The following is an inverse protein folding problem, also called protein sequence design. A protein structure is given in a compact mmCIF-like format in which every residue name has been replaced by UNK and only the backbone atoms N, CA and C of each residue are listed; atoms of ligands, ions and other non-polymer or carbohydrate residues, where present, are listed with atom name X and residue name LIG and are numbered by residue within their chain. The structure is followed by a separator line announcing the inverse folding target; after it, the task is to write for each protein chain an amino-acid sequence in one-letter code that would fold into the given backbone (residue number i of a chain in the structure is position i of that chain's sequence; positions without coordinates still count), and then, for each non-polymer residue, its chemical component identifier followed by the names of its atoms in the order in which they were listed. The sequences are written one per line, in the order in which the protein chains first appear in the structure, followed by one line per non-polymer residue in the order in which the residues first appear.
data_IF_043845339795
#
_entry.id   IF_043845339795
#
_cell.length_a   1.000
_cell.length_b   1.000
_cell.length_c   1.000
_cell.angle_alpha   90.00
_cell.angle_beta   90.00
_cell.angle_gamma   90.00
#
_symmetry.space_group_name_H-M   'P 1'
#
loop_
_entity.id
_entity.type
_entity.pdbx_description
1 polymer ?
#
# COMPACT_ATOMS: atom_id res chain seq x y z
N UNK A 1 -3.29 -7.98 6.66
CA UNK A 1 -4.76 -8.00 5.37
C UNK A 1 -4.24 -8.17 3.63
N UNK A 2 -3.38 -7.08 3.65
CA UNK A 2 -3.09 -6.95 2.05
C UNK A 2 -2.70 -8.49 1.34
N UNK A 3 -1.64 -8.68 2.08
CA UNK A 3 -1.33 -10.69 1.92
C UNK A 3 -2.23 -11.21 1.80
N UNK A 4 -2.78 -11.60 2.32
CA UNK A 4 -4.04 -12.62 2.99
C UNK A 4 -4.99 -12.30 1.30
N UNK A 5 -5.03 -11.24 1.35
CA UNK A 5 -6.17 -10.89 -0.21
C UNK A 5 -5.60 -11.14 -1.39
N UNK A 6 -3.97 -10.94 -1.42
CA UNK A 6 -3.25 -11.75 -2.75
C UNK A 6 -3.47 -12.95 -3.14
N UNK A 7 -3.37 -13.76 -1.68
CA UNK A 7 -2.68 -15.17 -1.72
C UNK A 7 -3.86 -16.16 -1.78
N UNK A 8 -5.02 -15.16 -1.77
CA UNK A 8 -6.66 -15.55 -2.43
C UNK A 8 -6.72 -15.94 -3.64
N UNK A 9 -6.23 -14.61 -4.37
CA UNK A 9 -5.77 -15.06 -5.68
C UNK A 9 -4.82 -15.23 -6.57
N UNK A 10 -3.58 -16.14 -5.70
CA UNK A 10 -3.03 -16.35 -6.23
C UNK A 10 -1.73 -15.22 -7.09
N UNK A 11 -1.70 -14.59 -6.65
CA UNK A 11 -0.93 -13.10 -6.13
C UNK A 11 0.46 -12.82 -5.58
N UNK A 12 0.63 -14.26 -5.12
CA UNK A 12 1.50 -13.96 -3.56
C UNK A 12 2.80 -13.02 -4.39
N UNK A 13 3.14 -13.15 -5.30
CA UNK A 13 4.42 -12.34 -6.07
C UNK A 13 4.51 -11.19 -5.94
N UNK A 14 3.12 -10.63 -5.64
CA UNK A 14 3.48 -9.05 -5.75
C UNK A 14 4.07 -8.55 -4.38
N UNK A 15 4.55 -7.37 -4.33
CA UNK A 15 5.71 -7.03 -3.30
C UNK A 15 4.48 -6.08 -2.49
N UNK A 16 4.55 -5.82 -1.19
CA UNK A 16 4.04 -4.96 -0.29
C UNK A 16 4.76 -4.03 0.15
N UNK A 17 4.48 -2.60 0.34
CA UNK A 17 5.05 -1.75 0.51
C UNK A 17 4.64 -0.98 1.42
N UNK A 18 5.22 -0.63 3.07
CA UNK A 18 4.29 -0.18 4.31
C UNK A 18 5.02 1.35 4.36
N UNK A 19 4.37 2.34 4.92
CA UNK A 19 5.33 3.79 5.34
C UNK A 19 5.69 2.92 6.61
N UNK A 20 5.27 2.68 7.63
CA UNK A 20 5.79 2.13 9.28
C UNK A 20 5.73 0.67 9.84
N UNK A 21 6.28 -0.02 9.12
CA UNK A 21 5.82 -1.13 9.58
C UNK A 21 5.67 -1.46 11.70
N UNK A 22 5.96 -0.72 11.98
CA UNK A 22 5.69 -0.70 13.47
C UNK A 22 5.06 0.09 14.03
N UNK A 23 3.74 0.75 13.28
CA UNK A 23 2.78 1.14 13.48
C UNK A 23 1.64 0.73 14.20
N UNK A 24 1.12 1.26 14.99
CA UNK A 24 -0.22 -0.11 14.99
C UNK A 24 -0.98 -0.42 14.23
N UNK A 25 -1.89 -1.44 14.00
CA UNK A 25 -2.84 -1.60 12.54
C UNK A 25 -3.64 -0.97 13.17
N UNK A 26 -4.29 -0.28 11.63
CA UNK A 26 -4.93 0.47 11.13
C UNK A 26 -6.44 -0.16 11.02
N UNK A 27 -6.68 -0.95 11.11
CA UNK A 27 -7.93 -2.29 10.89
C UNK A 27 -9.09 -1.88 12.18
N UNK A 28 -10.00 -0.48 11.46
CA UNK A 28 -11.47 -0.42 11.60
C UNK A 28 -12.03 -2.35 11.42
N UNK A 29 -12.97 -1.33 12.79
CA UNK A 29 -14.22 -2.87 12.69
C UNK A 29 -14.83 -3.47 11.68
N UNK A 30 -15.17 -2.06 10.71
CA UNK A 30 -15.59 -3.02 9.51
C UNK A 30 -14.65 -3.80 8.45
N UNK A 31 -12.97 -3.30 8.67
CA UNK A 31 -12.50 -4.79 7.84
C UNK A 31 -12.81 -5.81 8.57
N UNK A 32 -13.36 -6.03 9.84
CA UNK A 32 -13.15 -7.44 10.64
C UNK A 32 -14.32 -7.72 10.43
N UNK A 33 -15.62 -7.01 9.58
CA UNK A 33 -16.91 -7.51 9.21
C UNK A 33 -16.78 -8.32 8.13
N UNK A 34 -15.82 -7.77 7.10
CA UNK A 34 -16.41 -8.07 6.11
C UNK A 34 -14.80 -9.65 5.84
N UNK A 35 -14.64 -9.88 6.96
CA UNK A 35 -13.02 -10.99 6.75
C UNK A 35 -13.45 -11.63 7.77
N UNK A 36 -13.76 -13.47 8.59
CA UNK A 36 -13.67 -13.73 9.58
C UNK A 36 -12.69 -13.56 10.05
N UNK A 37 -12.20 -12.94 11.24
CA UNK A 37 -11.20 -12.41 12.16
C UNK A 37 -9.93 -14.07 12.13
N UNK A 38 -10.81 -15.28 12.07
CA UNK A 38 -9.80 -16.30 12.30
C UNK A 38 -8.72 -16.65 11.44
N UNK A 39 -8.63 -16.05 9.96
CA UNK A 39 -7.68 -16.53 8.78
C UNK A 39 -6.39 -15.30 8.64
N UNK A 40 -6.55 -14.29 9.19
CA UNK A 40 -5.52 -13.41 8.72
C UNK A 40 -4.56 -13.40 9.95
N UNK A 41 -3.12 -14.26 9.82
CA UNK A 41 -2.19 -14.05 10.45
C UNK A 41 -1.52 -12.90 10.08
N UNK A 42 -0.76 -11.93 11.36
CA UNK A 42 0.26 -11.11 11.11
C UNK A 42 1.00 -11.38 10.35
N UNK A 43 1.56 -10.16 9.27
CA UNK A 43 2.72 -10.60 8.12
C UNK A 43 3.10 -9.29 8.56
N UNK A 44 4.75 -9.67 8.60
CA UNK A 44 5.77 -8.47 8.36
C UNK A 44 6.29 -8.25 7.50
N UNK A 45 6.25 -9.18 6.13
CA UNK A 45 6.80 -9.13 4.96
C UNK A 45 6.04 -7.79 4.09
N UNK A 46 7.24 -6.40 4.31
CA UNK A 46 7.06 -5.61 3.84
C UNK A 46 8.00 -4.71 3.57
N UNK A 47 8.50 -4.32 2.46
CA UNK A 47 9.46 -3.75 2.05
C UNK A 47 8.90 -2.44 2.36
N UNK A 48 9.69 -1.32 2.05
CA UNK A 48 9.45 0.02 2.08
C UNK A 48 8.90 0.87 1.44
N UNK A 49 8.11 1.23 1.56
CA UNK A 49 7.01 1.52 0.74
C UNK A 49 7.23 2.65 -0.48
N UNK A 50 7.75 4.10 -0.19
CA UNK A 50 8.99 4.48 -1.05
C UNK A 50 9.62 4.03 -2.15
N UNK A 51 10.42 2.57 -1.38
CA UNK A 51 11.34 2.20 -2.33
C UNK A 51 10.31 1.22 -2.94
N UNK A 52 9.25 0.90 -3.10
CA UNK A 52 8.80 -0.17 -4.20
C UNK A 52 7.86 1.05 -4.87
N UNK A 53 7.46 2.38 -4.64
CA UNK A 53 7.31 3.27 -5.59
C UNK A 53 8.51 3.32 -6.51
N UNK A 54 9.59 3.97 -6.18
CA UNK A 54 10.81 4.38 -6.91
C UNK A 54 11.36 3.00 -7.82
N UNK A 55 10.85 2.07 -7.18
CA UNK A 55 11.15 1.05 -8.43
C UNK A 55 10.21 0.48 -9.25
N UNK A 56 9.06 0.47 -8.82
CA UNK A 56 7.95 0.52 -9.99
C UNK A 56 6.93 1.36 -10.81
N UNK A 57 6.74 2.91 -10.10
CA UNK A 57 6.63 3.74 -10.87
C UNK A 57 7.36 4.62 -11.91
N UNK A 58 7.15 4.49 -13.35
CA UNK A 58 7.82 5.11 -14.47
C UNK A 58 6.42 6.38 -14.91
N UNK A 59 6.85 7.33 -15.87
CA UNK A 59 6.11 7.95 -17.26
C UNK A 59 4.74 7.19 -17.19
N UNK A 60 4.49 5.88 -17.42
CA UNK A 60 3.33 5.33 -18.20
C UNK A 60 2.29 4.60 -16.83
N UNK A 61 3.03 4.59 -15.44
CA UNK A 61 2.16 4.37 -14.82
C UNK A 61 1.09 5.27 -14.43
N UNK A 62 -0.01 4.19 -13.45
CA UNK A 62 -1.30 5.14 -12.84
C UNK A 62 -1.15 4.96 -11.65
N UNK A 63 -0.78 5.29 -10.83
CA UNK A 63 -1.13 5.03 -9.20
C UNK A 63 -2.68 5.48 -8.73
N UNK A 64 -2.88 4.59 -8.15
CA UNK A 64 -3.94 4.68 -7.39
C UNK A 64 -3.89 4.46 -5.70
N UNK A 65 -4.50 5.57 -5.51
CA UNK A 65 -4.11 6.00 -3.82
C UNK A 65 -5.46 5.87 -3.25
N UNK A 66 -6.08 4.64 -2.15
CA UNK A 66 -7.40 4.96 -1.55
C UNK A 66 -7.29 5.40 0.21
N UNK A 67 -5.61 5.73 0.57
CA UNK A 67 -5.69 6.05 1.89
C UNK A 67 -4.29 7.32 1.64
N UNK A 68 -4.03 7.53 2.85
CA UNK A 68 -2.73 8.52 3.24
C UNK A 68 -1.75 8.50 2.03
N UNK A 69 -1.36 9.53 1.57
CA UNK A 69 -0.18 9.70 0.78
C UNK A 69 1.51 9.98 1.11
N UNK A 70 1.60 9.17 2.61
CA UNK A 70 2.62 9.36 3.01
C UNK A 70 3.81 8.66 2.33
N UNK A 71 3.60 7.45 1.60
CA UNK A 71 4.57 7.11 0.75
C UNK A 71 4.78 7.65 -0.32
N UNK A 72 3.85 7.93 -0.80
CA UNK A 72 3.98 9.40 -2.38
C UNK A 72 5.19 10.51 -1.89
N UNK A 73 4.66 11.29 -0.99
CA UNK A 73 5.45 12.25 -0.30
C UNK A 73 6.95 11.87 0.26
N UNK A 74 6.96 11.15 1.12
CA UNK A 74 8.78 10.36 0.80
C UNK A 74 9.34 9.78 -0.19
N UNK A 75 8.68 9.29 -1.48
CA UNK A 75 8.98 8.94 -2.72
C UNK A 75 9.51 10.43 -3.33
N UNK A 76 8.93 11.48 -3.29
CA UNK A 76 8.74 12.71 -4.26
C UNK A 76 10.47 12.84 -3.52
N UNK A 77 9.99 13.10 -2.23
CA UNK A 77 10.87 13.85 -0.95
C UNK A 77 12.71 13.13 -1.85
N UNK A 78 12.34 12.24 -2.39
CA UNK A 78 14.10 11.82 -3.14
C UNK A 78 14.85 12.30 -3.95
N UNK A 79 13.27 13.12 -4.94
CA UNK A 79 13.85 13.85 -5.77
C UNK A 79 14.09 12.59 -7.45
N UNK A 80 13.81 11.42 -7.32
CA UNK A 80 14.09 9.99 -8.45
C UNK A 80 12.54 9.56 -8.40
N UNK A 81 11.39 10.15 -7.96
CA UNK A 81 9.88 9.74 -8.03
C UNK A 81 9.78 9.91 -10.03
N UNK A 82 8.94 8.92 -10.49
CA UNK A 82 8.48 9.07 -11.37
C UNK A 82 7.28 8.32 -11.78
N UNK A 83 6.23 9.11 -11.96
CA UNK A 83 4.87 9.09 -12.28
C UNK A 83 3.95 9.56 -13.78
N UNK A 84 3.55 8.61 -14.12
CA UNK A 84 2.57 9.17 -15.43
C UNK A 84 1.43 10.31 -14.99
N UNK A 85 0.97 9.36 -14.11
CA UNK A 85 -0.72 10.16 -13.11
C UNK A 85 -1.18 9.45 -12.27
N UNK A 86 -1.31 10.46 -11.37
CA UNK A 86 -1.80 10.08 -9.63
C UNK A 86 -3.38 10.37 -9.57
N UNK A 87 -4.30 9.34 -9.24
CA UNK A 87 -5.33 9.06 -9.06
C UNK A 87 -5.58 8.68 -7.51
N UNK A 88 -5.71 10.00 -6.08
CA UNK A 88 -5.77 9.67 -5.06
C UNK A 88 -7.36 10.22 -4.55
N UNK A 89 -7.83 9.34 -4.10
CA UNK A 89 -8.81 9.39 -3.06
C UNK A 89 -8.96 10.22 -1.68
N UNK A 90 -9.12 11.05 -1.93
CA UNK A 90 -9.15 11.90 -0.50
C UNK A 90 -9.68 14.15 -0.76
N UNK A 91 -9.60 14.48 -0.09
CA UNK A 91 -9.87 16.05 -0.38
C UNK A 91 -11.52 16.47 0.16
N UNK A 92 -12.46 15.91 0.87
CA UNK A 92 -13.46 16.48 1.29
C UNK A 92 -13.24 17.18 1.99
N UNK A 93 -13.64 18.83 1.70
CA UNK A 93 -13.31 19.64 2.68
C UNK A 93 -14.92 19.98 3.66
#
# INVERSE_FOLDING_TARGET
FLRYVLDRFGRSDLPLGIFNINAKPGLSKFHLKLYPNVSIKESREALDGSDVLLKYCDEKTILICGGPLKNVAKAIQTGQFKLGRLVAQGGFA
#
